data_IF_640925646059
#
_entry.id   IF_640925646059
#
_cell.length_a   1.000
_cell.length_b   1.000
_cell.length_c   1.000
_cell.angle_alpha   90.00
_cell.angle_beta   90.00
_cell.angle_gamma   90.00
#
_symmetry.space_group_name_H-M   'P 1'
#
loop_
_entity.id
_entity.type
_entity.pdbx_description
1 polymer ?
#
# COMPACT_ATOMS: atom_id res chain seq x y z
N UNK A 1 29.97 2.85 -48.62
CA UNK A 1 29.37 3.90 -48.00
C UNK A 1 27.89 3.78 -47.40
N UNK A 2 27.43 2.55 -47.80
CA UNK A 2 25.99 2.40 -47.05
C UNK A 2 25.90 1.55 -45.60
N UNK A 3 26.93 0.89 -45.54
CA UNK A 3 26.73 -0.41 -43.91
C UNK A 3 27.04 0.49 -42.66
N UNK A 4 27.73 1.91 -42.78
CA UNK A 4 27.97 2.60 -41.48
C UNK A 4 26.61 3.32 -41.44
N UNK A 5 26.07 3.79 -41.71
CA UNK A 5 24.58 4.48 -42.28
C UNK A 5 23.77 3.97 -41.17
N UNK A 6 23.67 2.38 -41.80
CA UNK A 6 22.57 1.32 -40.85
C UNK A 6 22.99 1.19 -39.61
N UNK A 7 24.27 0.85 -39.26
CA UNK A 7 25.31 0.13 -37.77
C UNK A 7 25.01 1.85 -36.65
N UNK A 8 24.88 2.72 -37.12
CA UNK A 8 24.79 4.12 -36.39
C UNK A 8 23.39 4.31 -36.23
N UNK A 9 22.22 4.01 -37.01
CA UNK A 9 20.65 3.83 -36.70
C UNK A 9 20.70 3.25 -35.92
N UNK A 10 20.81 1.78 -35.61
CA UNK A 10 20.38 0.68 -35.13
C UNK A 10 20.86 1.70 -33.66
N UNK A 11 22.21 1.93 -33.33
CA UNK A 11 22.49 2.09 -31.99
C UNK A 11 22.02 3.25 -31.43
N UNK A 12 21.63 4.58 -32.42
CA UNK A 12 20.72 5.32 -31.68
C UNK A 12 19.37 5.28 -31.47
N UNK A 13 18.72 4.36 -32.22
CA UNK A 13 17.45 3.57 -31.39
C UNK A 13 17.26 2.81 -30.53
N UNK A 14 18.45 2.21 -30.00
CA UNK A 14 18.72 2.00 -29.05
C UNK A 14 18.86 2.30 -27.66
N UNK A 15 18.84 3.41 -27.78
CA UNK A 15 19.52 4.80 -26.57
C UNK A 15 18.06 5.52 -26.37
N UNK A 16 17.64 5.41 -27.75
CA UNK A 16 16.33 6.26 -26.83
C UNK A 16 14.99 6.10 -26.85
N UNK A 17 14.74 4.33 -26.86
CA UNK A 17 14.32 3.63 -26.52
C UNK A 17 14.32 2.94 -24.84
N UNK A 18 14.79 3.46 -23.84
CA UNK A 18 15.01 3.43 -22.76
C UNK A 18 14.37 4.39 -21.83
N UNK A 19 13.30 4.58 -22.06
CA UNK A 19 12.70 5.99 -21.59
C UNK A 19 12.27 4.99 -20.21
N UNK A 20 12.41 5.26 -18.81
CA UNK A 20 12.29 4.65 -17.82
C UNK A 20 10.49 4.78 -17.59
N UNK A 21 9.59 3.12 -17.30
CA UNK A 21 8.64 2.92 -17.71
C UNK A 21 8.20 3.65 -16.21
N UNK A 22 6.72 4.98 -16.29
CA UNK A 22 6.48 5.40 -15.41
C UNK A 22 6.07 4.36 -14.67
N UNK A 23 7.24 4.01 -13.23
CA UNK A 23 6.46 2.75 -12.32
C UNK A 23 5.22 3.70 -11.55
N UNK A 24 3.54 3.08 -11.47
CA UNK A 24 2.79 3.72 -10.91
C UNK A 24 3.13 4.28 -9.94
N UNK A 25 2.54 5.15 -9.22
CA UNK A 25 2.60 6.31 -7.90
C UNK A 25 1.81 5.47 -6.68
N UNK A 26 2.96 5.60 -5.71
CA UNK A 26 2.71 4.87 -4.82
C UNK A 26 1.61 5.41 -4.15
N UNK A 27 0.92 5.08 -3.18
CA UNK A 27 0.07 4.52 -2.77
C UNK A 27 -0.54 4.41 -1.18
N UNK A 28 -0.07 5.93 -0.92
CA UNK A 28 -0.11 6.23 0.97
C UNK A 28 -1.83 5.68 1.69
N UNK A 29 -2.18 4.70 2.35
CA UNK A 29 -3.63 4.73 2.56
C UNK A 29 -3.60 5.52 4.31
N UNK A 30 -2.18 5.62 4.81
CA UNK A 30 -2.11 6.12 5.94
C UNK A 30 -0.84 7.37 6.10
N UNK A 31 -1.42 7.68 7.41
CA UNK A 31 0.28 9.58 7.55
C UNK A 31 -0.54 10.56 6.91
N UNK A 32 0.06 11.33 6.04
CA UNK A 32 -0.42 13.18 6.81
C UNK A 32 -1.72 13.21 5.55
N UNK A 33 -1.58 12.27 4.75
CA UNK A 33 -2.45 12.36 3.59
C UNK A 33 -3.47 11.38 3.25
N UNK A 34 -3.54 10.01 4.64
CA UNK A 34 -4.06 9.11 4.30
C UNK A 34 -5.14 8.76 5.75
N UNK A 35 -5.81 7.63 5.94
CA UNK A 35 -6.53 7.53 7.24
C UNK A 35 -5.17 7.56 8.58
N UNK A 36 -5.77 7.81 9.92
CA UNK A 36 -5.30 6.97 11.11
C UNK A 36 -5.41 5.89 11.32
N UNK A 37 -4.43 4.96 12.05
CA UNK A 37 -4.63 4.23 11.95
C UNK A 37 -5.42 3.08 13.20
N UNK A 38 -6.49 2.25 12.98
CA UNK A 38 -7.10 1.99 13.97
C UNK A 38 -6.01 1.39 15.30
N UNK A 39 -6.37 1.84 16.83
CA UNK A 39 -5.56 1.11 17.61
C UNK A 39 -5.04 -0.21 17.89
N UNK A 40 -3.38 0.04 18.51
CA UNK A 40 -2.91 -1.22 17.94
C UNK A 40 -2.06 -1.17 17.10
N UNK A 41 -2.28 -0.35 16.03
CA UNK A 41 -1.52 -0.45 14.42
C UNK A 41 -1.14 1.01 14.50
N UNK A 42 0.12 1.01 13.79
CA UNK A 42 1.05 2.11 13.03
C UNK A 42 1.20 2.00 11.86
N UNK A 43 1.30 3.10 11.35
CA UNK A 43 1.71 3.28 9.90
C UNK A 43 2.92 3.04 9.28
N UNK A 44 3.04 2.66 8.51
CA UNK A 44 4.40 1.99 8.37
C UNK A 44 4.55 1.79 6.92
N UNK A 45 5.91 2.17 6.31
CA UNK A 45 5.73 2.31 4.79
C UNK A 45 6.07 0.55 4.30
N UNK A 46 5.23 -0.24 3.27
CA UNK A 46 5.54 -1.08 2.92
C UNK A 46 6.49 -1.64 1.16
N UNK A 47 7.20 -0.33 1.58
CA UNK A 47 8.33 -0.18 0.36
C UNK A 47 8.32 0.54 -0.53
N UNK A 48 6.97 1.50 -1.23
CA UNK A 48 6.60 2.19 -2.07
C UNK A 48 5.57 3.14 -0.92
N UNK A 49 4.77 2.74 -1.11
CA UNK A 49 3.53 3.98 0.11
C UNK A 49 3.50 3.62 1.92
N UNK A 50 2.49 3.70 2.21
CA UNK A 50 1.88 3.51 3.55
C UNK A 50 0.66 2.91 3.65
N UNK A 51 1.24 1.83 4.94
CA UNK A 51 0.33 0.93 5.38
C UNK A 51 0.10 0.54 6.77
N UNK A 52 -1.39 0.19 7.54
CA UNK A 52 -1.07 0.23 9.09
C UNK A 52 -0.66 -1.48 9.16
N UNK A 53 -0.06 -1.23 10.36
CA UNK A 53 0.70 -2.68 10.73
C UNK A 53 0.73 -2.61 11.97
N UNK A 54 0.45 -3.74 12.57
CA UNK A 54 0.79 -4.37 14.13
C UNK A 54 2.32 -3.84 14.34
N UNK A 55 2.69 -3.07 15.24
CA UNK A 55 4.13 -3.32 15.94
C UNK A 55 4.59 -4.57 15.84
N UNK A 56 5.84 -4.78 16.67
CA UNK A 56 6.43 -6.16 16.76
C UNK A 56 6.47 -6.10 18.75
N UNK A 57 5.81 -5.17 18.98
CA UNK A 57 5.63 -5.45 20.51
C UNK A 57 4.41 -5.44 20.41
N UNK A 58 3.26 -5.57 19.68
CA UNK A 58 1.81 -6.08 20.26
C UNK A 58 1.91 -7.10 20.64
N UNK A 59 0.69 -6.86 21.38
CA UNK A 59 0.62 -8.39 22.61
C UNK A 59 -0.88 -8.67 21.82
N UNK A 60 -1.15 -9.69 21.75
CA UNK A 60 -2.36 -10.50 21.81
C UNK A 60 -3.32 -10.31 22.72
N UNK A 61 -4.95 -10.17 22.53
CA UNK A 61 -6.04 -9.79 23.61
C UNK A 61 -5.92 -11.28 24.51
N UNK A 62 -5.69 -10.95 26.00
CA UNK A 62 -6.23 -12.14 26.97
C UNK A 62 -7.36 -12.81 26.08
N UNK A 63 -7.21 -14.38 25.57
CA UNK A 63 -8.83 -15.05 25.30
C UNK A 63 -8.71 -14.86 23.83
N UNK A 64 -7.76 -14.24 23.08
CA UNK A 64 -7.50 -13.58 21.95
C UNK A 64 -6.61 -15.01 21.36
N UNK A 65 -7.13 -15.46 19.76
CA UNK A 65 -6.30 -16.26 18.72
C UNK A 65 -5.17 -15.27 18.00
N UNK A 66 -3.78 -15.32 18.00
CA UNK A 66 -3.74 -14.68 16.72
C UNK A 66 -4.62 -14.78 15.42
N UNK A 67 -4.49 -13.96 14.65
CA UNK A 67 -5.18 -13.93 13.72
C UNK A 67 -4.63 -14.65 12.26
N UNK A 68 -5.20 -15.31 11.93
CA UNK A 68 -4.28 -15.92 10.49
C UNK A 68 -5.10 -16.48 9.42
N UNK A 69 -5.21 -15.24 8.62
CA UNK A 69 -6.27 -15.10 7.72
C UNK A 69 -5.44 -15.64 6.23
N UNK A 70 -6.00 -15.82 4.93
CA UNK A 70 -5.49 -15.63 3.78
C UNK A 70 -5.40 -14.45 2.66
N UNK A 71 -5.84 -13.17 3.75
CA UNK A 71 -5.74 -11.66 3.39
C UNK A 71 -5.15 -11.22 3.58
N UNK A 72 -4.61 -10.00 3.03
CA UNK A 72 -4.19 -8.74 4.02
C UNK A 72 -4.60 -7.43 3.94
N UNK A 73 -4.90 -6.97 5.26
CA UNK A 73 -5.41 -6.28 5.48
C UNK A 73 -4.48 -4.46 5.64
N UNK A 74 -4.50 -3.83 4.84
CA UNK A 74 -3.64 -3.18 4.44
C UNK A 74 -4.34 -1.64 5.50
N UNK A 75 -5.27 -1.48 6.22
CA UNK A 75 -5.70 -0.65 6.95
C UNK A 75 -5.43 -1.45 8.53
N UNK A 76 -5.78 -2.78 8.71
CA UNK A 76 -5.92 -3.43 9.88
C UNK A 76 -6.92 -4.44 9.63
N UNK A 77 -7.14 -5.11 10.90
CA UNK A 77 -8.56 -6.10 10.65
C UNK A 77 -9.41 -5.82 11.62
N UNK A 78 -10.64 -5.94 11.09
CA UNK A 78 -11.98 -5.86 12.23
C UNK A 78 -11.45 -6.59 13.47
N UNK A 79 -12.40 -5.94 14.67
CA UNK A 79 -12.59 -6.67 15.66
C UNK A 79 -13.68 -6.46 15.78
N UNK A 80 -13.98 -7.78 16.81
CA UNK A 80 -15.47 -8.26 16.71
C UNK A 80 -15.29 -7.89 18.36
N UNK A 81 -16.79 -7.91 18.95
CA UNK A 81 -17.26 -7.55 20.44
C UNK A 81 -16.77 -8.11 21.34
N UNK A 82 -15.47 -9.18 21.31
CA UNK A 82 -15.07 -9.46 22.11
C UNK A 82 -13.00 -8.29 22.31
N UNK A 83 -13.22 -7.68 21.67
CA UNK A 83 -11.94 -7.00 21.17
C UNK A 83 -11.19 -7.75 20.34
N UNK A 84 -11.18 -9.38 19.68
CA UNK A 84 -10.65 -10.06 19.11
C UNK A 84 -10.29 -10.00 17.84
N UNK A 85 -9.54 -9.88 16.93
CA UNK A 85 -9.62 -9.67 15.28
C UNK A 85 -10.11 -10.68 14.57
N UNK A 86 -10.40 -10.42 13.83
CA UNK A 86 -11.44 -11.57 12.66
C UNK A 86 -11.00 -11.60 11.33
N UNK A 87 -11.19 -12.36 10.64
CA UNK A 87 -10.69 -12.18 8.91
C UNK A 87 -11.37 -11.46 8.16
N UNK A 88 -11.59 -10.40 8.81
CA UNK A 88 -12.26 -8.89 7.66
C UNK A 88 -11.34 -8.06 7.63
N UNK A 89 -11.47 -7.07 6.89
CA UNK A 89 -10.72 -6.01 6.66
C UNK A 89 -11.64 -5.06 7.47
N UNK A 90 -10.98 -3.65 8.06
CA UNK A 90 -11.72 -2.46 8.59
C UNK A 90 -11.32 -1.58 7.42
N UNK A 91 -11.64 -0.81 6.96
CA UNK A 91 -12.11 0.22 5.75
C UNK A 91 -13.28 1.26 6.11
N UNK A 92 -13.49 0.98 7.80
CA UNK A 92 -14.80 2.24 8.10
C UNK A 92 -13.74 3.67 8.09
N UNK A 93 -12.66 3.80 8.55
CA UNK A 93 -11.91 4.86 8.18
C UNK A 93 -11.56 5.78 6.53
N UNK A 94 -11.81 4.86 6.08
CA UNK A 94 -11.93 5.35 4.61
C UNK A 94 -13.47 5.86 3.98
N UNK A 95 -14.33 4.87 4.37
CA UNK A 95 -15.79 6.01 4.53
C UNK A 95 -16.36 7.43 4.85
N UNK A 96 -15.05 7.45 6.31
CA UNK A 96 -15.30 8.73 6.73
C UNK A 96 -14.27 9.59 5.50
N UNK A 97 -13.26 9.60 5.24
CA UNK A 97 -13.09 10.24 4.38
C UNK A 97 -13.11 10.37 2.41
N UNK A 98 -14.08 9.37 2.50
CA UNK A 98 -15.07 9.41 1.10
C UNK A 98 -15.67 10.45 0.61
N UNK A 99 -16.04 11.63 1.82
CA UNK A 99 -16.25 12.38 1.68
C UNK A 99 -15.48 13.89 1.31
N UNK A 100 -14.09 13.51 0.91
CA UNK A 100 -13.03 14.44 0.06
C UNK A 100 -12.19 14.12 -0.54
N UNK A 101 -12.81 13.07 -1.33
CA UNK A 101 -12.13 12.52 -3.03
C UNK A 101 -13.06 13.10 -4.09
N UNK A 102 -14.63 13.79 -3.86
CA UNK A 102 -15.63 14.52 -4.74
C UNK A 102 -16.10 16.14 -4.08
N UNK A 103 -14.85 16.53 -3.94
CA UNK A 103 -15.39 18.21 -4.37
C UNK A 103 -14.51 19.01 -4.96
N UNK A 104 -14.66 18.55 -6.09
CA UNK A 104 -14.71 19.11 -7.27
C UNK A 104 -15.40 19.28 -8.16
#
# INVERSE_FOLDING_TARGET
MKPIVFLLCTAVCAVLATAPRPRGMCLSLCGPYGVECPSGYECRSNGCGHECFRPANYVVPEGCSPVRCRMHCPLGYKVDESGCDICECDYSALSASSGQILKY
#
